data_IF_971742836531
#
_entry.id   IF_971742836531
#
_cell.length_a   1.000
_cell.length_b   1.000
_cell.length_c   1.000
_cell.angle_alpha   90.00
_cell.angle_beta   90.00
_cell.angle_gamma   90.00
#
_symmetry.space_group_name_H-M   'P 1'
#
loop_
_entity.id
_entity.type
_entity.pdbx_description
1 polymer ?
#
# COMPACT_ATOMS: atom_id res chain seq x y z
N UNK A 1 0.62 12.91 1.01
CA UNK A 1 -0.44 11.70 0.78
C UNK A 1 -1.79 11.73 0.10
N UNK A 2 -2.72 12.91 0.35
CA UNK A 2 -3.64 12.81 -0.19
C UNK A 2 -4.03 12.59 -1.51
N UNK A 3 -3.14 13.50 -2.50
CA UNK A 3 -2.74 13.31 -3.70
C UNK A 3 -2.76 12.43 -4.35
N UNK A 4 -1.77 11.30 -3.52
CA UNK A 4 -1.84 9.83 -3.89
C UNK A 4 -2.69 9.17 -4.14
N UNK A 5 -3.96 9.33 -3.36
CA UNK A 5 -4.73 8.12 -3.36
C UNK A 5 -5.92 8.66 -3.95
N UNK A 6 -6.31 9.95 -4.37
CA UNK A 6 -6.65 10.34 -5.69
C UNK A 6 -6.35 10.04 -7.23
N UNK A 7 -4.81 9.88 -7.18
CA UNK A 7 -4.38 9.47 -8.65
C UNK A 7 -4.56 8.07 -8.72
N UNK A 8 -4.75 6.85 -7.12
CA UNK A 8 -4.96 5.68 -7.62
C UNK A 8 -6.15 5.87 -7.72
N UNK A 9 -7.36 6.31 -7.30
CA UNK A 9 -8.78 6.05 -7.47
C UNK A 9 -9.27 6.39 -8.87
N UNK A 10 -8.41 7.00 -9.30
CA UNK A 10 -9.13 7.52 -10.66
C UNK A 10 -8.47 6.38 -11.38
N UNK A 11 -7.36 6.23 -11.59
CA UNK A 11 -6.69 5.06 -12.21
C UNK A 11 -7.28 3.72 -11.78
N UNK A 12 -8.15 3.15 -11.05
CA UNK A 12 -9.00 2.06 -10.47
C UNK A 12 -10.32 2.22 -10.81
N UNK A 13 -10.59 3.40 -11.10
CA UNK A 13 -12.30 3.62 -11.89
C UNK A 13 -11.83 4.03 -13.22
N UNK A 14 -11.09 3.72 -13.89
CA UNK A 14 -10.53 3.81 -15.69
C UNK A 14 -10.72 5.57 -15.98
N UNK A 15 -10.68 6.48 -15.08
CA UNK A 15 -11.10 8.02 -15.35
C UNK A 15 -10.16 8.70 -16.04
N UNK A 16 -8.85 7.84 -16.35
CA UNK A 16 -8.14 8.28 -16.92
C UNK A 16 -7.66 7.05 -17.68
N UNK A 17 -6.71 7.94 -19.44
CA UNK A 17 -6.94 7.44 -20.35
C UNK A 17 -5.66 6.20 -20.21
N UNK A 18 -5.06 6.59 -19.36
CA UNK A 18 -3.15 5.85 -18.89
C UNK A 18 -3.34 5.24 -17.30
N UNK A 19 -4.23 4.38 -17.29
CA UNK A 19 -4.53 3.92 -15.32
C UNK A 19 -2.90 3.74 -15.12
N UNK A 20 -1.84 3.01 -15.66
CA UNK A 20 -1.04 2.53 -15.34
C UNK A 20 0.39 3.49 -14.94
N UNK A 21 0.04 4.69 -15.89
CA UNK A 21 0.71 6.03 -15.65
C UNK A 21 0.23 7.35 -14.51
N UNK A 22 -1.02 7.00 -14.10
CA UNK A 22 -1.60 7.42 -13.23
C UNK A 22 -1.35 6.66 -11.99
N UNK A 23 -1.22 5.25 -11.50
CA UNK A 23 -0.61 4.67 -10.67
C UNK A 23 0.63 4.73 -10.26
N UNK A 24 1.32 4.72 -11.23
CA UNK A 24 2.56 5.12 -11.41
C UNK A 24 2.96 6.46 -10.80
N UNK A 25 2.00 7.85 -11.14
CA UNK A 25 2.18 8.74 -10.08
C UNK A 25 1.68 8.68 -8.32
N UNK A 26 0.83 7.92 -8.78
CA UNK A 26 0.15 7.81 -7.15
C UNK A 26 1.34 7.22 -5.75
N UNK A 27 2.22 5.88 -7.09
CA UNK A 27 3.16 5.25 -6.07
C UNK A 27 4.14 6.38 -5.78
N UNK A 28 4.52 7.56 -6.84
CA UNK A 28 5.45 8.61 -6.37
C UNK A 28 4.88 8.79 -5.60
N UNK A 29 4.17 9.79 -5.79
CA UNK A 29 3.54 10.70 -4.52
C UNK A 29 3.33 10.21 -2.83
N UNK A 30 2.89 8.71 -2.57
CA UNK A 30 2.98 8.03 -1.63
C UNK A 30 4.79 7.94 -1.08
N UNK A 31 5.75 7.74 -2.20
CA UNK A 31 7.24 7.12 -1.59
C UNK A 31 7.47 9.02 -1.20
N UNK A 32 7.15 10.03 -1.47
CA UNK A 32 7.46 11.48 -1.04
C UNK A 32 6.80 11.38 0.39
N UNK A 33 5.65 11.23 0.22
CA UNK A 33 5.03 11.56 1.46
C UNK A 33 5.36 10.27 2.81
N UNK A 34 5.74 9.15 2.70
CA UNK A 34 6.15 8.24 3.64
C UNK A 34 7.27 9.45 4.50
N UNK A 35 8.35 9.36 3.64
CA UNK A 35 9.99 10.34 4.91
C UNK A 35 9.04 11.73 5.66
N UNK A 36 8.11 12.26 4.88
CA UNK A 36 7.46 13.94 5.55
C UNK A 36 6.92 13.42 6.86
N UNK A 37 6.29 12.22 7.11
CA UNK A 37 5.43 11.97 8.07
C UNK A 37 5.98 10.53 8.15
N UNK A 38 7.14 10.13 8.77
CA UNK A 38 7.33 8.69 9.13
C UNK A 38 6.18 7.92 10.38
N UNK A 39 6.03 8.78 10.77
CA UNK A 39 5.06 8.26 12.31
C UNK A 39 2.97 8.06 11.82
N UNK A 40 2.80 8.53 10.00
CA UNK A 40 1.82 8.54 9.87
C UNK A 40 1.80 7.10 9.18
N UNK A 41 0.48 6.22 9.73
CA UNK A 41 0.22 5.16 9.13
C UNK A 41 -0.53 5.13 7.87
N UNK A 42 -1.53 6.20 7.70
CA UNK A 42 -2.02 5.94 6.14
C UNK A 42 -1.10 6.43 5.24
N UNK A 43 0.15 7.35 5.08
CA UNK A 43 1.08 7.60 4.13
C UNK A 43 1.44 5.93 4.09
N UNK A 44 1.97 4.94 4.79
CA UNK A 44 2.82 3.30 4.71
C UNK A 44 1.38 2.82 3.69
N UNK A 45 0.34 3.01 4.28
CA UNK A 45 -1.19 2.58 3.68
C UNK A 45 -1.79 2.89 2.18
N UNK A 46 -0.97 4.21 1.90
CA UNK A 46 -1.43 4.67 0.53
C UNK A 46 0.12 4.06 -0.04
N UNK A 47 0.90 3.63 0.40
CA UNK A 47 2.28 3.36 -0.12
C UNK A 47 1.96 2.09 -0.47
N UNK A 48 1.32 0.86 0.09
CA UNK A 48 0.51 -0.21 0.32
C UNK A 48 -0.10 -0.53 -0.92
N UNK A 49 -0.73 0.25 -0.99
CA UNK A 49 -1.97 -0.46 -2.09
C UNK A 49 -1.98 0.35 -3.41
N UNK A 50 -1.01 1.69 -3.18
CA UNK A 50 -0.57 1.81 -4.92
C UNK A 50 0.46 0.78 -4.99
N UNK A 51 1.70 -0.01 -4.39
CA UNK A 51 2.41 -1.12 -4.78
C UNK A 51 1.55 -1.99 -5.27
N UNK A 52 0.45 -2.41 -4.78
CA UNK A 52 -0.89 -3.39 -4.62
C UNK A 52 -1.25 -3.29 -6.21
N UNK A 53 -1.67 -1.75 -6.36
CA UNK A 53 -1.97 -1.64 -7.84
C UNK A 53 -0.72 -1.57 -9.16
N UNK A 54 0.38 -1.44 -8.78
CA UNK A 54 1.66 -1.84 -9.55
C UNK A 54 1.71 -2.95 -9.76
N UNK A 55 0.94 -4.30 -9.05
CA UNK A 55 1.45 -5.67 -8.64
C UNK A 55 2.93 -6.04 -8.27
N UNK A 56 3.25 -4.96 -7.43
CA UNK A 56 4.70 -4.98 -6.47
C UNK A 56 4.32 -5.63 -5.10
N UNK A 57 3.58 -6.71 -4.82
CA UNK A 57 2.99 -7.08 -3.71
C UNK A 57 3.65 -7.55 -2.76
N UNK A 58 5.79 -7.56 -2.67
CA UNK A 58 6.30 -7.35 -1.62
C UNK A 58 6.00 -6.19 -0.92
N UNK A 59 6.65 -5.31 -2.22
CA UNK A 59 6.85 -3.67 -1.60
C UNK A 59 5.14 -3.50 -0.53
N UNK A 60 4.27 -3.92 -1.22
CA UNK A 60 2.96 -3.19 -0.85
C UNK A 60 2.83 -3.99 0.87
N UNK A 61 2.95 -5.23 1.00
CA UNK A 61 2.92 -6.27 2.38
C UNK A 61 4.02 -5.26 3.40
N UNK A 62 5.38 -5.08 2.80
CA UNK A 62 6.27 -4.28 3.70
C UNK A 62 5.72 -2.72 4.10
N UNK A 63 5.08 -2.28 3.11
CA UNK A 63 4.51 -1.13 3.59
C UNK A 63 3.01 -1.23 4.46
N UNK A 64 2.01 -2.35 4.18
CA UNK A 64 0.75 -2.16 5.12
C UNK A 64 1.52 -3.04 6.16
N UNK A 65 2.80 -3.77 6.47
CA UNK A 65 2.86 -4.32 7.88
C UNK A 65 3.20 -2.80 8.58
N UNK A 66 4.19 -1.87 8.00
CA UNK A 66 4.74 -1.11 8.72
C UNK A 66 3.29 -0.10 8.97
N UNK A 67 2.22 -0.03 8.22
CA UNK A 67 1.59 1.28 8.70
C UNK A 67 0.77 0.34 9.92
N UNK A 68 0.37 -0.82 9.77
CA UNK A 68 0.21 -1.72 11.36
C UNK A 68 0.80 -1.85 12.31
N UNK A 69 2.22 -1.75 11.75
CA UNK A 69 3.56 -1.62 13.46
C UNK A 69 3.15 0.01 13.92
N UNK A 70 2.99 0.54 13.25
CA UNK A 70 2.63 2.28 13.56
C UNK A 70 1.33 2.40 14.71
N UNK A 71 -0.17 1.83 13.59
CA UNK A 71 -1.20 1.80 14.55
C UNK A 71 -1.84 0.43 14.34
N UNK A 72 -1.90 -0.38 15.60
CA UNK A 72 -2.23 -1.69 14.87
C UNK A 72 -3.95 -1.49 15.02
N UNK A 73 -4.54 -0.52 15.55
CA UNK A 73 -6.01 -0.25 14.74
C UNK A 73 -6.28 0.30 13.88
N UNK A 74 -5.40 0.46 12.60
CA UNK A 74 -5.59 1.22 11.20
C UNK A 74 -6.42 0.28 10.24
N UNK A 75 -7.63 0.58 10.61
CA UNK A 75 -8.57 -0.43 9.61
C UNK A 75 -8.98 -0.44 8.53
N UNK A 76 -8.02 0.78 7.78
CA UNK A 76 -8.21 0.94 6.18
C UNK A 76 -6.39 -0.16 6.20
N UNK A 77 -5.68 -0.31 7.27
CA UNK A 77 -4.57 -1.12 6.46
C UNK A 77 -4.98 -2.73 6.83
N UNK A 78 -5.82 -2.83 7.91
CA UNK A 78 -6.20 -4.57 7.79
C UNK A 78 -7.77 -4.67 6.90
N UNK A 79 -8.15 -3.52 6.32
CA UNK A 79 -9.04 -3.64 5.44
C UNK A 79 -8.56 -3.90 3.97
N UNK A 80 -7.42 -3.53 3.51
CA UNK A 80 -6.44 -4.13 2.41
C UNK A 80 -5.44 -5.05 2.54
N UNK A 81 -5.15 -5.20 3.68
CA UNK A 81 -3.91 -6.46 4.19
C UNK A 81 -5.21 -8.09 4.34
N UNK A 82 -6.24 -7.68 4.86
CA UNK A 82 -6.73 -9.04 4.93
C UNK A 82 -7.07 -9.89 3.91
N UNK A 83 -7.56 -8.93 3.15
CA UNK A 83 -8.12 -9.33 1.52
C UNK A 83 -6.84 -9.89 1.20
N UNK A 84 -5.27 -8.89 1.32
CA UNK A 84 -4.11 -10.14 0.61
C UNK A 84 -3.44 -11.05 1.50
N UNK A 85 -3.83 -11.24 2.50
CA UNK A 85 -3.09 -11.98 3.80
C UNK A 85 -3.90 -13.20 3.82
N UNK A 86 -5.22 -13.09 2.87
CA UNK A 86 -6.01 -14.38 2.92
C UNK A 86 -5.63 -14.99 1.50
N UNK A 87 -4.40 -14.42 1.16
CA UNK A 87 -3.63 -15.33 0.31
C UNK A 87 -2.84 -16.31 1.25
N UNK A 88 -2.56 -17.10 1.89
CA UNK A 88 -2.37 -17.49 3.41
C UNK A 88 -1.14 -17.81 2.98
N UNK A 89 -0.03 -18.05 3.68
CA UNK A 89 0.79 -18.69 4.49
C UNK A 89 1.80 -19.22 3.51
N UNK A 90 2.64 -19.07 2.73
CA UNK A 90 3.75 -19.29 1.92
C UNK A 90 5.12 -18.26 2.22
N UNK A 91 5.06 -17.06 2.71
CA UNK A 91 6.33 -16.00 2.93
C UNK A 91 6.48 -16.31 4.06
N UNK A 92 5.60 -16.41 5.29
CA UNK A 92 5.62 -16.53 6.62
C UNK A 92 6.76 -17.96 7.10
N UNK A 93 6.29 -18.96 6.72
CA UNK A 93 7.24 -19.76 6.86
C UNK A 93 8.48 -19.72 6.05
N UNK A 94 9.26 -18.84 5.32
CA UNK A 94 10.15 -18.58 4.95
C UNK A 94 11.27 -17.92 6.09
N UNK A 95 10.13 -17.00 7.16
CA UNK A 95 11.31 -16.28 7.81
C UNK A 95 11.16 -16.45 9.44
N UNK A 96 10.40 -17.55 9.82
CA UNK A 96 10.62 -18.05 10.80
C UNK A 96 10.54 -19.26 11.14
N UNK A 97 11.89 -19.91 10.47
CA UNK A 97 12.25 -21.19 10.51
C UNK A 97 13.27 -21.19 11.66
N UNK A 98 12.62 -21.98 12.78
CA UNK A 98 12.84 -22.70 13.75
C UNK A 98 12.39 -23.78 14.00
#
# INVERSE_FOLDING_TARGET
MVLSLINHHIAIMGFVPNGKAAMETANALARRATPLDDRNEYAHWALGINCWGLLKYEESLAALERAVALNPNCSLAYGSGSDDVTAPRRHLCAKVGL
#
